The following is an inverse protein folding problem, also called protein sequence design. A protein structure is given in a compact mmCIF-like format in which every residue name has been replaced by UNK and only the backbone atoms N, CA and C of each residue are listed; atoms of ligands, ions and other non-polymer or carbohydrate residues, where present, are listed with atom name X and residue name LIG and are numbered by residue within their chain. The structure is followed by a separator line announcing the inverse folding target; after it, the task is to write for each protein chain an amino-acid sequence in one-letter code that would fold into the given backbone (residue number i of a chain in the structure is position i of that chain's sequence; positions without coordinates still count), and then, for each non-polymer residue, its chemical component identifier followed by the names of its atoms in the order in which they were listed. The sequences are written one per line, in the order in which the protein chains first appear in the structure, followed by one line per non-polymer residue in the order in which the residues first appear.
data_IF_544524540427
#
_entry.id   IF_544524540427
#
_cell.length_a   1.000
_cell.length_b   1.000
_cell.length_c   1.000
_cell.angle_alpha   90.00
_cell.angle_beta   90.00
_cell.angle_gamma   90.00
#
_symmetry.space_group_name_H-M   'P 1'
#
loop_
_entity.id
_entity.type
_entity.pdbx_description
1 polymer ?
#
# COMPACT_ATOMS: atom_id res chain seq x y z
N UNK A 1 -17.43 14.52 -9.18
CA UNK A 1 -16.78 13.90 -8.03
C UNK A 1 -15.20 14.21 -8.18
N UNK A 2 -13.86 14.16 -7.80
CA UNK A 2 -12.50 14.23 -8.42
C UNK A 2 -12.69 12.91 -8.08
N UNK A 3 -11.65 12.71 -9.48
CA UNK A 3 -11.45 11.54 -9.62
C UNK A 3 -9.68 11.08 -9.30
N UNK A 4 -9.40 10.80 -7.72
CA UNK A 4 -8.01 10.33 -7.61
C UNK A 4 -7.76 9.31 -8.52
N UNK A 5 -6.13 9.28 -8.72
CA UNK A 5 -5.74 7.49 -9.56
C UNK A 5 -5.96 6.48 -8.80
N UNK A 6 -5.33 6.85 -7.66
CA UNK A 6 -4.56 5.90 -7.03
C UNK A 6 -5.89 5.21 -5.58
N UNK A 7 -6.74 6.22 -4.87
CA UNK A 7 -6.92 6.11 -3.68
C UNK A 7 -8.70 5.61 -4.26
N UNK A 8 -9.67 5.33 -3.49
CA UNK A 8 -11.26 5.59 -3.80
C UNK A 8 -11.62 6.37 -2.62
N UNK A 9 -12.16 7.66 -2.88
CA UNK A 9 -12.75 8.34 -1.39
C UNK A 9 -14.36 7.77 -1.14
N UNK A 10 -14.87 6.85 -2.23
CA UNK A 10 -16.55 6.12 -1.61
C UNK A 10 -15.97 5.60 -0.87
N UNK A 11 -15.30 4.63 -1.36
CA UNK A 11 -14.70 3.40 -0.48
C UNK A 11 -14.22 3.82 1.18
N UNK A 12 -13.38 4.49 0.96
CA UNK A 12 -13.18 4.94 2.11
C UNK A 12 -14.17 5.62 2.95
N UNK A 13 -15.05 6.73 2.47
CA UNK A 13 -16.30 7.05 3.39
C UNK A 13 -17.27 5.78 3.87
N UNK A 14 -17.37 5.14 2.58
CA UNK A 14 -18.08 3.67 3.54
C UNK A 14 -17.65 2.88 4.26
N UNK A 15 -16.10 2.52 4.73
CA UNK A 15 -15.18 2.28 5.57
C UNK A 15 -15.58 2.58 6.83
N UNK A 16 -15.42 3.62 6.52
CA UNK A 16 -15.70 5.17 7.89
C UNK A 16 -16.70 5.65 8.44
N UNK A 17 -17.74 5.19 7.63
CA UNK A 17 -19.20 5.45 7.75
C UNK A 17 -19.37 6.84 8.42
N UNK A 18 -18.63 8.48 6.85
CA UNK A 18 -18.56 8.86 6.52
C UNK A 18 -17.59 9.84 7.99
N UNK A 19 -17.29 9.22 8.71
CA UNK A 19 -16.32 10.14 9.86
C UNK A 19 -15.24 10.31 9.73
N UNK A 20 -14.91 11.96 9.45
CA UNK A 20 -13.29 12.41 9.03
C UNK A 20 -13.09 12.04 10.20
N UNK A 21 -12.87 12.15 11.24
CA UNK A 21 -11.50 11.58 12.05
C UNK A 21 -11.01 10.42 11.86
N UNK A 22 -11.87 9.49 11.44
CA UNK A 22 -11.55 8.07 11.15
C UNK A 22 -10.76 7.87 9.95
N UNK A 23 -10.80 9.10 9.12
CA UNK A 23 -10.35 9.01 7.59
C UNK A 23 -8.86 9.45 8.07
N UNK A 24 -8.42 10.66 9.16
CA UNK A 24 -7.60 11.27 9.07
C UNK A 24 -6.56 10.05 9.78
N UNK A 25 -7.20 9.50 11.08
CA UNK A 25 -6.25 8.59 11.54
C UNK A 25 -5.63 7.07 10.55
N UNK A 26 -6.97 6.62 9.71
CA UNK A 26 -6.10 5.73 8.56
C UNK A 26 -5.16 6.34 7.76
N UNK A 27 -5.21 7.96 7.29
CA UNK A 27 -4.28 8.21 6.67
C UNK A 27 -2.79 8.51 7.24
N UNK A 28 -3.08 9.14 8.34
CA UNK A 28 -2.05 8.84 9.24
C UNK A 28 -1.05 7.78 9.53
N UNK A 29 -2.00 7.12 9.83
CA UNK A 29 -1.17 5.32 9.93
C UNK A 29 -0.59 4.83 8.40
N UNK A 30 -1.40 5.36 7.76
CA UNK A 30 -0.58 5.36 6.23
C UNK A 30 0.95 5.74 5.87
N UNK A 31 0.87 7.26 6.49
CA UNK A 31 1.49 8.32 6.23
C UNK A 31 3.16 7.72 6.67
N UNK A 32 3.08 6.99 8.39
CA UNK A 32 3.79 6.73 9.25
C UNK A 32 4.11 4.96 8.39
N UNK A 33 3.50 4.22 8.30
CA UNK A 33 3.82 3.27 7.73
C UNK A 33 3.94 2.93 6.52
N UNK A 34 3.86 3.17 5.47
CA UNK A 34 4.46 3.23 3.61
C UNK A 34 6.04 3.38 3.71
N UNK A 35 6.48 3.96 4.36
CA UNK A 35 8.12 4.72 4.19
C UNK A 35 8.36 3.50 5.32
N UNK A 36 8.16 2.89 6.06
CA UNK A 36 8.68 1.78 6.94
C UNK A 36 8.67 0.12 6.13
N UNK A 37 7.36 0.20 5.37
CA UNK A 37 6.98 -0.95 4.69
C UNK A 37 7.92 -0.74 3.15
N UNK A 38 8.26 0.35 3.20
CA UNK A 38 9.29 0.55 1.11
C UNK A 38 11.20 -0.10 2.37
N UNK A 39 11.11 0.48 3.01
CA UNK A 39 12.55 0.49 3.73
C UNK A 39 13.01 -1.61 3.91
N UNK A 40 11.88 -2.22 4.64
CA UNK A 40 11.72 -3.59 5.08
C UNK A 40 11.49 -4.56 3.74
N UNK A 41 10.63 -4.01 2.60
CA UNK A 41 10.78 -4.54 1.50
C UNK A 41 11.70 -4.39 0.31
N UNK A 42 12.54 -3.43 0.33
CA UNK A 42 14.38 -3.39 0.28
C UNK A 42 14.84 -4.40 0.59
N UNK A 43 15.04 -4.34 2.32
CA UNK A 43 16.21 -5.15 2.89
C UNK A 43 15.56 -6.55 2.72
N UNK A 44 14.45 -7.27 3.04
CA UNK A 44 14.33 -8.06 2.60
C UNK A 44 14.47 -8.75 1.50
N UNK A 45 14.37 -8.26 0.42
CA UNK A 45 14.61 -8.49 -0.99
C UNK A 45 16.22 -8.64 -0.93
N UNK A 46 17.21 -7.25 -0.34
CA UNK A 46 18.24 -8.20 -0.59
C UNK A 46 18.84 -8.68 0.62
N UNK A 47 18.52 -9.29 1.62
CA UNK A 47 18.45 -10.78 2.09
C UNK A 47 18.52 -11.66 1.96
N UNK A 48 17.71 -11.84 0.77
CA UNK A 48 16.25 -13.16 0.20
C UNK A 48 15.99 -13.62 1.29
N UNK A 49 14.88 -13.23 2.06
CA UNK A 49 14.57 -13.73 2.96
C UNK A 49 13.12 -13.41 2.16
N UNK A 50 12.72 -14.49 1.07
CA UNK A 50 11.50 -14.38 0.79
C UNK A 50 9.98 -15.10 1.23
N UNK A 51 10.27 -15.65 2.57
CA UNK A 51 8.98 -16.15 3.46
C UNK A 51 8.14 -14.98 4.12
N UNK A 52 9.30 -14.29 4.79
CA UNK A 52 9.58 -12.46 5.76
C UNK A 52 8.75 -11.60 4.34
N UNK A 53 9.34 -11.80 3.36
CA UNK A 53 8.84 -10.75 2.09
C UNK A 53 7.81 -10.77 1.65
N UNK A 54 7.11 -12.34 1.72
CA UNK A 54 5.84 -12.65 1.08
C UNK A 54 4.83 -12.21 2.16
N UNK A 55 5.07 -12.04 3.47
CA UNK A 55 4.14 -11.96 5.01
C UNK A 55 3.98 -10.70 5.09
N UNK A 56 5.18 -9.67 4.66
CA UNK A 56 5.41 -8.45 4.58
C UNK A 56 4.51 -7.87 3.67
N UNK A 57 4.55 -8.22 2.75
CA UNK A 57 3.61 -8.28 1.34
C UNK A 57 1.77 -8.41 1.42
N UNK A 58 1.89 -9.46 2.50
CA UNK A 58 0.20 -9.63 2.72
C UNK A 58 0.07 -8.65 3.77
N UNK A 59 0.84 -7.91 5.03
CA UNK A 59 0.28 -7.06 5.60
C UNK A 59 -0.19 -5.98 4.84
N UNK A 60 0.74 -4.66 3.87
CA UNK A 60 0.58 -3.90 3.17
C UNK A 60 -0.30 -3.98 2.32
N UNK A 61 -0.97 -5.05 1.78
CA UNK A 61 -1.78 -5.54 0.80
C UNK A 61 -3.47 -5.33 2.05
N UNK A 62 -3.25 -5.47 3.27
CA UNK A 62 -4.67 -5.33 3.89
C UNK A 62 -4.44 -3.96 4.02
N UNK A 63 -3.31 -3.24 4.47
CA UNK A 63 -3.07 -2.13 4.80
C UNK A 63 -4.11 -1.06 3.89
N UNK A 64 -3.69 -1.19 2.65
CA UNK A 64 -3.80 -0.18 1.39
C UNK A 64 -4.89 -0.89 0.54
N UNK A 65 -5.84 -2.04 1.12
CA UNK A 65 -6.99 -2.06 0.47
C UNK A 65 -8.09 -1.38 1.29
N UNK A 66 -7.83 -1.35 2.55
CA UNK A 66 -8.47 -0.49 3.43
C UNK A 66 -8.93 1.27 2.95
N UNK A 67 -7.66 1.42 1.94
CA UNK A 67 -7.59 2.66 1.96
C UNK A 67 -8.25 2.78 -0.13
N UNK A 68 -8.60 1.97 -0.51
CA UNK A 68 -9.42 2.03 -1.87
C UNK A 68 -8.16 1.67 -2.52
N UNK A 69 -6.81 1.36 -2.36
CA UNK A 69 -5.86 1.21 -3.53
C UNK A 69 -5.87 0.10 -4.34
N UNK A 70 -6.54 -0.14 -4.49
CA UNK A 70 -6.63 -1.58 -5.41
C UNK A 70 -5.44 -2.13 -6.17
N UNK A 71 -4.42 -1.68 -6.79
CA UNK A 71 -4.09 -1.57 -7.95
C UNK A 71 -2.23 -1.59 -7.05
N UNK A 72 -2.23 -1.01 -5.53
CA UNK A 72 -1.19 -1.64 -4.68
C UNK A 72 -1.33 -2.73 -4.39
N UNK A 73 -2.78 -3.32 -3.59
CA UNK A 73 -3.00 -4.10 -2.97
C UNK A 73 -3.02 -5.77 -4.03
N UNK A 74 -3.08 -5.91 -5.82
CA UNK A 74 -3.12 -6.45 -6.43
C UNK A 74 -1.45 -6.34 -6.86
N UNK A 75 -0.72 -5.86 -6.68
CA UNK A 75 0.63 -5.87 -6.95
C UNK A 75 1.46 -6.69 -5.71
N UNK A 76 0.67 -6.34 -4.28
CA UNK A 76 1.22 -6.82 -3.07
C UNK A 76 0.65 -8.32 -2.85
N UNK A 77 -0.28 -9.10 -3.38
CA UNK A 77 -0.76 -10.14 -3.79
C UNK A 77 0.12 -11.06 -4.78
N UNK A 78 0.55 -9.95 -5.87
CA UNK A 78 1.33 -10.72 -6.45
C UNK A 78 2.97 -11.13 -5.52
N UNK A 79 3.08 -10.46 -5.48
CA UNK A 79 4.45 -10.22 -4.71
C UNK A 79 4.54 -11.35 -3.15
N UNK A 80 3.48 -11.37 -2.73
CA UNK A 80 3.36 -11.95 -1.51
C UNK A 80 2.98 -14.03 -2.29
N UNK A 81 2.71 -13.86 -3.39
CA UNK A 81 1.76 -15.29 -3.86
C UNK A 81 3.74 -15.58 -4.54
N UNK A 82 4.52 -15.19 -5.20
CA UNK A 82 5.79 -15.51 -6.11
C UNK A 82 6.81 -15.54 -4.71
N UNK A 83 6.53 -14.96 -3.87
CA UNK A 83 7.74 -14.74 -2.80
C UNK A 83 7.70 -15.69 -1.74
N UNK A 84 6.39 -16.36 -1.41
CA UNK A 84 6.50 -17.70 -1.12
C UNK A 84 6.56 -19.02 -1.41
N UNK A 85 6.61 -18.82 -2.82
CA UNK A 85 7.09 -20.12 -3.18
C UNK A 85 8.59 -20.15 -4.39
N UNK A 86 9.17 -19.29 -3.91
CA UNK A 86 10.38 -18.81 -4.72
C UNK A 86 10.85 -18.15 -5.82
N UNK A 87 9.60 -17.90 -6.42
CA UNK A 87 9.61 -18.01 -8.37
C UNK A 87 9.57 -16.69 -8.71
N UNK A 88 9.98 -16.72 -9.59
CA UNK A 88 9.99 -14.83 -10.66
C UNK A 88 11.01 -14.04 -9.62
N UNK A 89 11.75 -14.76 -9.18
CA UNK A 89 13.01 -13.34 -8.25
C UNK A 89 13.16 -11.95 -9.43
N UNK A 90 13.39 -12.37 -10.57
CA UNK A 90 13.10 -10.92 -10.96
C UNK A 90 12.76 -10.01 -11.14
N UNK A 91 10.99 -10.61 -10.40
CA UNK A 91 10.20 -9.82 -10.66
C UNK A 91 10.06 -8.82 -9.17
N UNK A 92 10.80 -9.31 -8.13
CA UNK A 92 10.53 -8.25 -7.41
C UNK A 92 11.14 -7.02 -6.68
N UNK A 93 11.97 -6.90 -7.57
CA UNK A 93 12.49 -5.38 -7.31
C UNK A 93 11.50 -4.56 -7.91
N UNK A 94 10.76 -4.63 -9.71
CA UNK A 94 9.64 -3.93 -10.06
C UNK A 94 8.26 -3.92 -9.00
N UNK A 95 8.19 -4.85 -8.56
CA UNK A 95 6.90 -4.83 -7.88
C UNK A 95 7.21 -4.29 -6.41
N UNK A 96 8.16 -4.02 -5.64
CA UNK A 96 8.51 -2.97 -4.90
C UNK A 96 9.05 -1.87 -5.07
N UNK A 97 9.21 -1.79 -6.46
CA UNK A 97 9.43 -0.30 -6.77
C UNK A 97 7.99 0.62 -7.10
N UNK A 98 7.58 -0.46 -7.69
CA UNK A 98 5.75 -0.30 -7.82
C UNK A 98 4.90 0.49 -6.57
N UNK A 99 5.01 -0.66 -5.32
CA UNK A 99 4.45 -0.01 -4.21
C UNK A 99 5.35 1.23 -3.96
N UNK A 100 6.36 1.47 -4.26
CA UNK A 100 7.58 2.79 -3.46
C UNK A 100 6.97 4.11 -4.57
N UNK A 101 6.73 3.90 -5.47
CA UNK A 101 6.33 5.02 -6.43
C UNK A 101 4.79 5.64 -5.97
N UNK A 102 3.70 4.20 -6.22
CA UNK A 102 2.40 4.23 -6.06
C UNK A 102 2.11 4.70 -4.47
N UNK A 103 2.61 4.11 -3.45
CA UNK A 103 2.72 4.28 -2.31
C UNK A 103 2.95 6.47 -2.01
N UNK A 104 3.95 6.66 -2.65
CA UNK A 104 4.05 8.00 -2.32
C UNK A 104 2.56 9.26 -3.36
N UNK A 105 2.51 8.64 -4.62
CA UNK A 105 1.31 9.24 -4.76
C UNK A 105 -0.26 9.58 -4.50
N UNK A 106 -0.19 8.20 -4.09
CA UNK A 106 -1.18 8.09 -2.65
C UNK A 106 -1.69 8.93 -1.41
N UNK A 107 -0.23 9.55 -0.89
CA UNK A 107 0.26 10.01 -0.13
C UNK A 107 -0.28 11.36 -0.58
N UNK A 108 -0.04 11.85 -1.93
CA UNK A 108 -0.41 13.22 -2.15
C UNK A 108 -1.98 13.65 -2.02
N UNK A 109 -2.07 12.64 -2.98
CA UNK A 109 -3.63 12.20 -3.16
C UNK A 109 -4.47 12.48 -1.73
N UNK A 110 -4.13 11.66 -0.67
CA UNK A 110 -4.90 11.42 0.76
C UNK A 110 -4.93 13.25 1.74
N UNK A 111 -3.85 13.54 1.68
CA UNK A 111 -3.10 14.57 2.42
C UNK A 111 -4.51 15.69 0.95
N UNK A 112 -4.32 16.08 -0.08
CA UNK A 112 -5.73 16.45 -0.63
C UNK A 112 -6.70 16.34 -0.02
N UNK A 113 -7.10 15.25 -0.16
CA UNK A 113 -8.47 14.96 0.57
C UNK A 113 -8.48 15.53 2.18
N UNK A 114 -7.39 15.39 2.75
CA UNK A 114 -7.43 15.88 4.35
C UNK A 114 -7.37 16.74 4.39
N UNK A 115 -7.17 17.85 3.42
CA UNK A 115 -7.20 19.46 3.44
C UNK A 115 -8.71 20.07 2.36
N UNK A 116 -9.34 19.21 2.82
CA UNK A 116 -10.99 19.54 1.78
C UNK A 116 -11.99 19.04 3.28
N UNK A 117 -11.49 17.84 3.90
CA UNK A 117 -12.20 17.69 4.92
C UNK A 117 -12.30 18.45 6.24
#
# INVERSE_FOLDING_TARGET
MEHYKHINVELLNEVVDGSKELIRDLAEMFFNQAPIFSLQLDELNSKKDFVALGKLAHKIKGSVSTLGMDKIASKMKELETIAKQGLDQEKYPELIQYFKTTSKDAMVELNDLLKRL
#
